data_IF_035180603828
#
_entry.id   IF_035180603828
#
_cell.length_a   1.000
_cell.length_b   1.000
_cell.length_c   1.000
_cell.angle_alpha   90.00
_cell.angle_beta   90.00
_cell.angle_gamma   90.00
#
_symmetry.space_group_name_H-M   'P 1'
#
loop_
_entity.id
_entity.type
_entity.pdbx_description
1 polymer ?
#
# COMPACT_ATOMS: atom_id res chain seq x y z
N UNK A 1 -9.67 45.79 -11.69
CA UNK A 1 -10.11 45.79 -13.27
C UNK A 1 -9.14 44.51 -13.38
N UNK A 2 -9.82 43.28 -13.12
CA UNK A 2 -11.18 42.26 -14.13
C UNK A 2 -10.35 41.53 -14.85
N UNK A 3 -10.02 40.03 -14.27
CA UNK A 3 -10.60 39.04 -15.31
C UNK A 3 -10.57 37.62 -14.55
N UNK A 4 -12.01 37.80 -14.21
CA UNK A 4 -12.54 36.61 -13.87
C UNK A 4 -13.16 35.74 -14.92
N UNK A 5 -12.58 35.19 -15.90
CA UNK A 5 -13.24 34.32 -17.37
C UNK A 5 -13.65 33.32 -16.14
N UNK A 6 -14.40 32.59 -15.10
CA UNK A 6 -15.30 31.49 -15.63
C UNK A 6 -15.86 31.06 -16.09
N UNK A 7 -14.76 30.47 -17.20
CA UNK A 7 -15.70 29.33 -18.29
C UNK A 7 -16.17 28.29 -17.53
N UNK A 8 -17.62 28.67 -17.07
CA UNK A 8 -18.14 27.48 -16.70
C UNK A 8 -20.05 27.23 -17.57
N UNK A 9 -19.70 26.08 -18.01
CA UNK A 9 -19.96 25.61 -19.05
C UNK A 9 -21.09 24.45 -18.13
N UNK A 10 -22.30 25.30 -17.55
CA UNK A 10 -23.80 24.13 -17.10
C UNK A 10 -24.52 23.58 -18.35
N UNK A 11 -23.87 22.15 -18.05
CA UNK A 11 -24.87 21.33 -18.48
C UNK A 11 -26.06 20.67 -17.87
N UNK A 12 -26.97 21.05 -18.77
CA UNK A 12 -28.57 20.35 -17.45
C UNK A 12 -28.76 18.42 -17.53
N UNK A 13 -28.69 17.89 -17.19
CA UNK A 13 -29.66 16.82 -16.30
C UNK A 13 -30.15 15.49 -17.85
N UNK A 14 -28.80 15.19 -17.64
CA UNK A 14 -29.66 13.28 -17.79
C UNK A 14 -29.91 12.41 -16.78
N UNK A 15 -30.66 11.53 -17.04
CA UNK A 15 -31.20 10.85 -15.95
C UNK A 15 -29.60 9.83 -15.17
N UNK A 16 -28.58 9.79 -16.00
CA UNK A 16 -27.47 9.55 -15.64
C UNK A 16 -26.60 10.22 -14.61
N UNK A 17 -25.84 10.10 -14.00
CA UNK A 17 -25.08 10.62 -13.45
C UNK A 17 -23.59 10.86 -13.91
N UNK A 18 -23.38 12.52 -14.04
CA UNK A 18 -21.50 13.08 -14.70
C UNK A 18 -20.71 12.32 -13.94
N UNK A 19 -20.19 11.45 -14.92
CA UNK A 19 -19.03 10.76 -14.56
C UNK A 19 -17.92 11.24 -14.90
N UNK A 20 -16.66 12.09 -14.12
CA UNK A 20 -15.89 12.05 -14.43
C UNK A 20 -14.15 11.39 -13.59
N UNK A 21 -13.49 11.17 -14.62
CA UNK A 21 -11.95 10.34 -14.49
C UNK A 21 -12.59 9.26 -13.37
N UNK A 22 -13.85 8.92 -13.55
CA UNK A 22 -14.18 7.22 -12.96
C UNK A 22 -14.79 7.70 -11.70
N UNK A 23 -15.14 9.18 -11.10
CA UNK A 23 -16.15 9.29 -9.98
C UNK A 23 -17.29 10.06 -10.57
N UNK A 24 -18.37 9.86 -9.72
CA UNK A 24 -19.68 10.54 -9.65
C UNK A 24 -19.73 12.06 -9.21
N UNK A 25 -19.72 12.98 -9.65
CA UNK A 25 -19.87 14.45 -9.85
C UNK A 25 -20.96 14.86 -8.99
N UNK A 26 -22.52 14.62 -9.77
CA UNK A 26 -23.33 14.89 -9.30
C UNK A 26 -23.89 14.99 -7.59
N UNK A 27 -23.43 14.89 -7.09
CA UNK A 27 -23.68 14.74 -5.45
C UNK A 27 -23.16 16.15 -4.92
N UNK A 28 -23.24 16.38 -3.59
CA UNK A 28 -22.86 17.17 -2.93
C UNK A 28 -21.08 17.38 -2.96
N UNK A 29 -21.39 15.70 -2.90
CA UNK A 29 -18.93 14.87 -2.57
C UNK A 29 -19.35 14.20 -3.68
N UNK A 30 -17.83 14.31 -4.76
CA UNK A 30 -17.72 13.05 -4.99
C UNK A 30 -17.77 11.32 -4.72
N UNK A 31 -18.31 10.73 -5.17
CA UNK A 31 -18.64 9.49 -4.43
C UNK A 31 -18.19 8.61 -6.17
N UNK A 32 -17.69 7.40 -5.66
CA UNK A 32 -17.11 6.13 -6.34
C UNK A 32 -18.17 5.56 -6.97
N UNK A 33 -18.58 4.94 -7.65
CA UNK A 33 -19.65 4.32 -8.59
C UNK A 33 -20.37 2.89 -8.13
N UNK A 34 -21.44 2.47 -7.39
CA UNK A 34 -21.72 1.21 -7.21
C UNK A 34 -20.99 -0.12 -7.21
N UNK A 35 -20.63 0.02 -8.57
CA UNK A 35 -19.41 -1.39 -9.11
C UNK A 35 -18.13 -1.66 -8.77
N UNK A 36 -17.63 -0.18 -8.73
CA UNK A 36 -16.12 0.00 -8.34
C UNK A 36 -16.08 -0.76 -6.98
N UNK A 37 -17.38 -0.01 -5.72
CA UNK A 37 -17.51 -0.72 -4.77
C UNK A 37 -17.57 -1.67 -4.65
N UNK A 38 -18.09 -2.24 -5.62
CA UNK A 38 -18.82 -4.20 -5.33
C UNK A 38 -17.10 -4.60 -5.86
N UNK A 39 -16.93 -4.41 -6.52
CA UNK A 39 -15.80 -5.26 -7.24
C UNK A 39 -14.06 -4.88 -5.95
N UNK A 40 -14.43 -4.05 -4.89
CA UNK A 40 -13.89 -3.51 -3.67
C UNK A 40 -13.96 -4.89 -2.77
N UNK A 41 -15.36 -4.94 -2.88
CA UNK A 41 -15.98 -5.59 -1.43
C UNK A 41 -15.45 -7.24 -1.94
N UNK A 42 -15.50 -7.37 -3.52
CA UNK A 42 -15.55 -9.06 -4.22
C UNK A 42 -13.64 -9.37 -3.51
N UNK A 43 -12.77 -8.55 -3.69
CA UNK A 43 -11.63 -8.36 -3.85
C UNK A 43 -10.80 -8.80 -2.59
N UNK A 44 -11.69 -8.24 -1.67
CA UNK A 44 -11.31 -8.06 0.37
C UNK A 44 -11.99 -9.81 0.18
N UNK A 45 -13.40 -10.26 -0.14
CA UNK A 45 -13.67 -11.78 0.28
C UNK A 45 -12.66 -12.22 -0.43
N UNK A 46 -12.13 -12.52 -1.68
CA UNK A 46 -11.38 -13.56 -2.11
C UNK A 46 -10.30 -13.43 -1.91
N UNK A 47 -9.80 -12.10 -1.16
CA UNK A 47 -8.38 -12.24 -0.27
C UNK A 47 -8.70 -13.03 1.04
N UNK A 48 -9.52 -13.05 1.80
CA UNK A 48 -9.99 -13.76 3.26
C UNK A 48 -10.37 -15.50 2.93
N UNK A 49 -10.72 -15.81 1.43
CA UNK A 49 -10.66 -16.96 1.10
C UNK A 49 -9.57 -17.65 0.74
N UNK A 50 -8.43 -16.60 0.08
CA UNK A 50 -6.95 -17.22 -0.01
C UNK A 50 -6.12 -17.13 1.19
N UNK A 51 -6.38 -16.43 2.02
CA UNK A 51 -5.78 -16.22 3.53
C UNK A 51 -6.39 -17.51 4.23
N UNK A 52 -7.36 -18.60 4.22
CA UNK A 52 -7.55 -19.61 4.71
C UNK A 52 -7.02 -20.89 4.35
N UNK A 53 -6.18 -20.76 2.83
CA UNK A 53 -5.84 -21.44 2.22
C UNK A 53 -4.48 -21.53 2.77
N UNK A 54 -4.08 -22.68 3.82
CA UNK A 54 -2.73 -22.99 4.60
C UNK A 54 -1.70 -21.54 4.40
N UNK A 55 -0.68 -22.15 3.60
CA UNK A 55 0.44 -21.14 3.59
C UNK A 55 0.48 -20.62 2.62
N UNK A 56 -0.70 -20.01 1.65
CA UNK A 56 -0.32 -19.38 1.04
C UNK A 56 -0.43 -17.84 1.32
N UNK A 57 -0.69 -17.35 2.82
CA UNK A 57 -0.31 -15.77 3.06
C UNK A 57 0.97 -15.51 3.52
N UNK A 58 2.03 -17.06 3.47
CA UNK A 58 3.82 -16.53 3.68
C UNK A 58 4.34 -16.52 2.06
N UNK A 59 3.44 -16.86 0.50
CA UNK A 59 3.65 -16.20 -0.40
C UNK A 59 4.34 -14.90 -0.72
N UNK A 60 5.13 -14.75 -2.00
CA UNK A 60 5.38 -13.63 -2.21
C UNK A 60 4.16 -12.69 -3.05
N UNK A 61 3.50 -13.82 -4.11
CA UNK A 61 2.12 -13.27 -4.58
C UNK A 61 0.77 -12.80 -3.42
N UNK A 62 0.75 -13.48 -2.33
CA UNK A 62 -0.42 -12.76 -1.81
C UNK A 62 0.07 -11.40 -1.48
N UNK A 63 1.14 -11.00 -0.90
CA UNK A 63 2.06 -10.05 -0.19
C UNK A 63 1.19 -8.81 -1.58
N UNK A 64 1.71 -8.96 -2.50
CA UNK A 64 1.11 -8.11 -3.75
C UNK A 64 -0.36 -7.99 -4.18
N UNK A 65 -0.65 -9.00 -3.67
CA UNK A 65 -2.66 -9.21 -3.90
C UNK A 65 -2.85 -8.45 -2.98
N UNK A 66 -2.69 -8.34 -1.37
CA UNK A 66 -2.82 -7.66 -0.34
C UNK A 66 -2.87 -6.26 -0.64
N UNK A 67 -1.42 -6.00 -1.26
CA UNK A 67 -1.17 -4.57 -1.07
C UNK A 67 -2.13 -3.82 -2.25
N UNK A 68 -2.56 -4.15 -3.47
CA UNK A 68 -3.42 -4.11 -4.17
C UNK A 68 -4.43 -3.83 -3.88
N UNK A 69 -5.04 -4.77 -3.09
CA UNK A 69 -6.55 -5.12 -2.36
C UNK A 69 -6.58 -3.31 -1.28
N UNK A 70 -5.52 -3.17 -0.07
CA UNK A 70 -5.26 -2.45 0.75
C UNK A 70 -5.12 -1.49 -0.21
N UNK A 71 -4.78 -0.70 -1.16
CA UNK A 71 -4.64 0.42 -2.27
C UNK A 71 -5.97 0.86 -2.82
N UNK A 72 -6.70 -0.24 -2.72
CA UNK A 72 -8.10 -0.03 -3.26
C UNK A 72 -9.28 -0.12 -2.18
N UNK A 73 -8.61 -0.40 -0.78
CA UNK A 73 -9.32 -0.17 0.28
C UNK A 73 -9.23 1.33 0.97
N UNK A 74 -8.00 2.03 0.46
CA UNK A 74 -7.68 3.21 0.82
C UNK A 74 -8.22 4.53 0.04
N UNK A 75 -8.46 4.03 -1.13
CA UNK A 75 -9.56 4.80 -2.41
C UNK A 75 -10.23 5.37 -1.85
N UNK A 76 -11.50 4.81 -0.78
CA UNK A 76 -12.11 4.76 -0.07
C UNK A 76 -11.87 5.61 0.81
N UNK A 77 -10.51 5.41 1.71
CA UNK A 77 -10.50 6.45 2.72
C UNK A 77 -10.63 8.09 1.84
N UNK A 78 -10.35 7.96 0.94
CA UNK A 78 -9.85 9.73 -0.01
C UNK A 78 -11.15 10.57 0.16
N UNK A 79 -12.29 9.49 -0.41
CA UNK A 79 -13.96 9.62 -0.65
C UNK A 79 -14.46 10.04 0.91
N UNK A 80 -14.25 9.53 1.79
CA UNK A 80 -14.92 9.76 3.11
C UNK A 80 -15.85 8.48 3.58
N UNK A 81 -15.68 6.97 2.63
CA UNK A 81 -16.50 6.08 2.62
C UNK A 81 -16.79 5.51 3.26
N UNK A 82 -18.09 5.49 3.90
CA UNK A 82 -18.95 4.73 5.04
C UNK A 82 -17.89 3.60 5.43
N UNK A 83 -17.84 2.31 4.00
CA UNK A 83 -17.43 1.48 4.31
C UNK A 83 -16.17 1.09 4.49
N UNK A 84 -15.54 2.21 4.42
CA UNK A 84 -13.50 1.65 4.33
C UNK A 84 -13.40 1.08 5.55
N UNK A 85 -14.10 1.76 6.96
CA UNK A 85 -13.81 1.03 8.27
C UNK A 85 -13.70 -0.61 8.69
N UNK A 86 -15.44 -0.78 8.20
CA UNK A 86 -15.35 -2.08 7.79
C UNK A 86 -14.45 -2.84 6.82
N UNK A 87 -14.36 -2.11 5.84
CA UNK A 87 -13.42 -3.67 4.96
C UNK A 87 -12.05 -3.29 5.21
N UNK A 88 -11.26 -2.13 5.89
CA UNK A 88 -9.65 -2.14 6.41
C UNK A 88 -9.50 -2.98 7.32
N UNK A 89 -10.98 -2.72 8.61
CA UNK A 89 -10.88 -4.19 9.61
C UNK A 89 -10.56 -5.58 9.23
N UNK A 90 -11.66 -5.83 8.10
CA UNK A 90 -11.20 -7.14 7.60
C UNK A 90 -10.30 -7.27 6.84
N UNK A 91 -9.51 -6.67 6.24
CA UNK A 91 -7.82 -7.01 5.93
C UNK A 91 -7.21 -6.81 6.54
N UNK A 92 -7.10 -6.40 7.71
CA UNK A 92 -5.92 -6.36 8.63
C UNK A 92 -5.99 -7.70 9.71
N UNK A 93 -7.07 -8.54 9.33
CA UNK A 93 -7.04 -9.71 9.80
C UNK A 93 -6.06 -10.68 9.29
N UNK A 94 -6.23 -10.70 8.11
CA UNK A 94 -5.59 -11.50 7.08
C UNK A 94 -4.26 -10.96 6.48
N UNK A 95 -3.68 -9.88 7.06
CA UNK A 95 -1.97 -9.51 7.48
C UNK A 95 -1.29 -10.74 6.79
N UNK A 96 -0.22 -10.48 5.20
CA UNK A 96 0.29 -11.09 5.69
C UNK A 96 1.98 -11.53 5.91
N UNK A 97 2.21 -12.84 6.16
CA UNK A 97 3.46 -12.99 7.20
C UNK A 97 4.29 -13.42 6.32
N UNK A 98 5.31 -13.50 7.32
CA UNK A 98 6.51 -13.63 6.93
C UNK A 98 6.90 -15.30 6.70
N UNK A 99 7.77 -15.73 5.99
CA UNK A 99 8.46 -16.87 5.36
C UNK A 99 9.74 -16.93 6.06
N UNK A 100 10.20 -18.07 6.31
CA UNK A 100 11.79 -18.38 6.94
C UNK A 100 12.93 -18.18 5.88
N UNK A 101 12.32 -17.68 4.58
CA UNK A 101 13.13 -17.35 3.27
C UNK A 101 13.32 -15.85 3.46
N UNK A 102 12.64 -15.07 3.79
CA UNK A 102 12.66 -13.58 4.42
C UNK A 102 13.68 -13.46 5.50
N UNK A 103 13.33 -13.95 6.29
CA UNK A 103 14.83 -13.81 7.27
C UNK A 103 16.13 -14.01 6.90
N UNK A 104 16.46 -14.66 5.68
CA UNK A 104 17.26 -14.96 5.20
C UNK A 104 17.56 -13.63 4.06
N UNK A 105 16.96 -13.30 3.25
CA UNK A 105 17.03 -12.58 2.19
C UNK A 105 17.09 -11.06 3.05
N UNK A 106 16.61 -11.11 3.90
CA UNK A 106 16.88 -9.38 4.65
C UNK A 106 18.46 -9.58 5.43
N UNK A 107 18.59 -10.37 6.18
CA UNK A 107 19.96 -10.24 6.51
C UNK A 107 20.79 -10.15 5.42
N UNK A 108 20.98 -10.67 4.37
CA UNK A 108 21.85 -10.08 2.52
C UNK A 108 21.71 -9.18 2.20
N UNK A 109 20.32 -8.68 2.00
CA UNK A 109 20.01 -7.33 1.80
C UNK A 109 21.29 -6.14 2.73
N UNK A 110 21.31 -6.02 4.32
CA UNK A 110 21.56 -5.47 5.27
C UNK A 110 22.95 -5.55 4.80
N UNK A 111 23.44 -6.78 4.52
CA UNK A 111 24.82 -7.36 4.93
C UNK A 111 25.41 -6.50 3.40
N UNK A 112 24.61 -6.66 2.51
CA UNK A 112 25.43 -5.62 1.11
C UNK A 112 25.20 -3.98 1.32
N UNK A 113 24.33 -3.91 2.07
CA UNK A 113 24.32 -2.07 2.43
C UNK A 113 24.81 -1.93 3.05
N UNK A 114 25.62 -2.66 4.37
CA UNK A 114 26.67 -2.23 5.25
C UNK A 114 27.70 -2.12 4.63
N UNK A 115 28.08 -3.21 3.59
CA UNK A 115 29.40 -2.95 2.71
C UNK A 115 29.54 -2.20 1.61
N UNK A 116 28.45 -1.52 0.86
CA UNK A 116 28.40 -0.83 -0.21
C UNK A 116 28.15 1.06 0.70
N UNK A 117 28.31 1.07 2.27
CA UNK A 117 27.99 1.78 2.81
C UNK A 117 28.81 3.21 2.38
N UNK A 118 29.99 2.51 2.45
CA UNK A 118 31.13 3.49 2.06
C UNK A 118 31.50 4.21 1.01
N UNK A 119 31.21 3.63 -0.19
CA UNK A 119 30.90 3.84 -1.89
C UNK A 119 30.03 4.33 -2.31
N UNK A 120 28.08 3.88 -1.88
CA UNK A 120 27.61 4.34 -2.36
C UNK A 120 26.35 5.22 -1.87
N UNK A 121 26.48 5.92 -0.48
CA UNK A 121 25.55 6.11 0.53
C UNK A 121 24.67 7.35 -0.23
N UNK A 122 25.20 7.92 -0.80
CA UNK A 122 25.06 9.36 -1.30
C UNK A 122 24.07 8.78 -2.77
N UNK A 123 24.06 7.56 -3.12
CA UNK A 123 23.06 7.28 -4.47
C UNK A 123 22.19 6.74 -4.06
N UNK A 124 20.82 7.39 -5.18
CA UNK A 124 19.55 6.91 -5.72
C UNK A 124 19.31 5.23 -5.09
N UNK A 125 19.97 4.62 -5.98
CA UNK A 125 20.08 2.84 -5.77
C UNK A 125 20.35 2.79 -4.57
N UNK A 126 21.47 2.88 -3.55
CA UNK A 126 21.41 2.80 -2.04
C UNK A 126 20.35 3.28 -1.11
N UNK A 127 19.89 4.65 -1.61
CA UNK A 127 18.53 5.10 -0.64
C UNK A 127 17.40 3.68 -0.75
N UNK A 128 17.31 3.28 -2.43
CA UNK A 128 15.95 2.90 -2.81
C UNK A 128 15.74 1.53 -1.93
N UNK A 129 17.23 0.91 -2.11
CA UNK A 129 17.25 -0.32 -1.53
C UNK A 129 17.77 -0.41 -0.28
N UNK A 130 17.51 0.56 0.82
CA UNK A 130 17.70 1.50 2.04
C UNK A 130 16.11 1.28 2.50
N UNK A 131 15.36 2.02 2.06
CA UNK A 131 14.05 1.52 2.19
C UNK A 131 13.25 0.51 1.59
N UNK A 132 13.69 -0.37 0.74
CA UNK A 132 13.78 -1.61 0.50
C UNK A 132 13.23 -2.85 1.64
N UNK A 133 14.78 -2.74 2.35
CA UNK A 133 15.35 -2.93 3.71
C UNK A 133 14.00 -2.92 4.51
N UNK A 134 13.57 -1.66 4.61
CA UNK A 134 13.01 -1.07 5.84
C UNK A 134 11.49 -1.66 5.72
N UNK A 135 10.79 -1.64 4.46
CA UNK A 135 9.37 -2.26 3.88
C UNK A 135 9.43 -3.72 4.22
N UNK A 136 10.62 -4.51 3.96
CA UNK A 136 11.00 -6.05 4.52
C UNK A 136 10.85 -6.15 5.88
N UNK A 137 11.63 -5.20 6.58
CA UNK A 137 11.65 -5.65 8.56
C UNK A 137 10.23 -5.24 8.99
N UNK A 138 9.22 -4.85 8.04
CA UNK A 138 8.06 -4.28 8.22
C UNK A 138 6.93 -5.43 8.34
N UNK A 139 7.12 -6.26 7.83
CA UNK A 139 6.63 -7.90 7.68
C UNK A 139 7.18 -8.53 8.65
N UNK A 140 8.77 -8.57 8.00
CA UNK A 140 9.43 -9.64 9.52
C UNK A 140 9.11 -9.46 10.49
N UNK A 141 8.91 -8.35 10.96
CA UNK A 141 8.53 -7.66 12.57
C UNK A 141 7.30 -8.68 13.49
N UNK A 142 6.51 -9.10 12.27
CA UNK A 142 5.13 -9.88 12.66
C UNK A 142 5.46 -11.05 13.40
N UNK A 143 6.23 -11.93 12.73
CA UNK A 143 6.87 -13.05 13.30
C UNK A 143 7.91 -13.51 14.29
N UNK A 144 9.19 -12.22 13.99
CA UNK A 144 10.24 -12.47 14.58
C UNK A 144 10.79 -11.12 14.91
N UNK A 145 10.34 -10.10 15.68
CA UNK A 145 9.92 -9.23 16.62
C UNK A 145 11.61 -8.28 17.04
N UNK A 146 12.34 -9.69 18.05
CA UNK A 146 13.41 -9.31 18.40
C UNK A 146 14.59 -8.81 17.12
N UNK A 147 14.48 -9.89 16.51
CA UNK A 147 15.43 -9.79 14.83
C UNK A 147 15.05 -8.62 14.31
N UNK A 148 14.12 -8.26 13.92
CA UNK A 148 13.45 -7.02 13.24
C UNK A 148 13.67 -5.71 14.15
N UNK A 149 13.98 -6.04 15.56
CA UNK A 149 14.20 -4.68 16.03
C UNK A 149 16.07 -4.69 15.90
N UNK A 150 16.95 -5.44 16.11
CA UNK A 150 17.87 -5.54 15.92
C UNK A 150 18.60 -5.23 14.83
N UNK A 151 17.84 -5.84 13.46
CA UNK A 151 18.15 -5.43 12.10
C UNK A 151 18.22 -3.88 11.94
N UNK A 152 16.69 -3.61 12.67
CA UNK A 152 16.57 -1.81 12.65
C UNK A 152 17.83 -1.03 13.13
N UNK A 153 18.12 -1.51 14.06
CA UNK A 153 19.06 -0.47 14.68
C UNK A 153 20.61 -0.56 13.81
N UNK A 154 20.65 -1.63 13.57
CA UNK A 154 22.02 -2.00 12.49
C UNK A 154 21.77 -1.03 11.23
N UNK A 155 20.34 -0.76 9.91
CA UNK A 155 20.12 -0.27 9.31
C UNK A 155 20.35 1.34 9.34
N UNK A 156 19.64 2.06 10.70
CA UNK A 156 19.83 3.47 11.46
C UNK A 156 21.37 4.09 11.61
N UNK A 157 22.58 3.17 11.33
CA UNK A 157 23.73 3.50 11.37
C UNK A 157 24.14 3.47 10.22
N UNK A 158 23.43 2.90 9.16
CA UNK A 158 24.11 3.42 7.69
C UNK A 158 22.81 4.42 6.53
N UNK A 159 22.34 5.24 7.44
CA UNK A 159 21.14 6.37 6.65
C UNK A 159 21.57 6.64 5.81
N UNK A 160 21.19 6.85 4.43
CA UNK A 160 21.47 7.35 3.27
C UNK A 160 21.23 8.54 3.52
N UNK A 161 22.71 9.25 2.71
CA UNK A 161 22.81 10.68 2.36
C UNK A 161 22.15 11.36 1.33
N UNK A 162 21.42 10.72 0.57
CA UNK A 162 20.71 10.99 -1.46
C UNK A 162 19.33 11.48 -0.11
N UNK A 163 19.29 12.61 -0.78
CA UNK A 163 18.17 13.57 -0.89
C UNK A 163 16.68 12.68 -2.33
#
# INVERSE_FOLDING_TARGET
MSCLLTRTKVSYSSTESLTVHGLRISFKEPRLPSEEIRRIRAAVKNLELLAIEGRYRHSHSYRHDYNRCMGRVNKLKRINHIKFESLLARLSRIDPLPSPRDRVRVKKIIERLIADNISKKDTYWYWKRFNLAHQRLNILKKSYPYLAKKLRVKLKLIAPTYD
#
